data_IF_794051203147
#
_entry.id   IF_794051203147
#
_cell.length_a   1.000
_cell.length_b   1.000
_cell.length_c   1.000
_cell.angle_alpha   90.00
_cell.angle_beta   90.00
_cell.angle_gamma   90.00
#
_symmetry.space_group_name_H-M   'P 1'
#
loop_
_entity.id
_entity.type
_entity.pdbx_description
1 polymer ?
#
# COMPACT_ATOMS: atom_id res chain seq x y z
N UNK A 1 21.74 -3.68 25.58
CA UNK A 1 20.27 -3.49 27.14
C UNK A 1 20.04 -1.94 26.75
N UNK A 2 18.76 -1.96 26.14
CA UNK A 2 18.01 -0.35 25.81
C UNK A 2 18.31 0.13 26.81
N UNK A 3 18.28 1.56 26.72
CA UNK A 3 18.49 2.54 27.91
C UNK A 3 17.30 3.10 28.14
N UNK A 4 16.01 2.38 27.91
CA UNK A 4 14.34 2.73 28.30
C UNK A 4 14.10 1.74 28.51
N UNK A 5 12.64 2.17 28.95
CA UNK A 5 11.51 1.15 29.81
C UNK A 5 10.55 1.23 28.66
N UNK A 6 9.38 0.53 28.69
CA UNK A 6 8.41 0.43 27.79
C UNK A 6 7.23 2.04 28.24
N UNK A 7 7.12 1.84 29.58
CA UNK A 7 7.08 3.17 30.45
C UNK A 7 7.38 4.31 30.35
N UNK A 8 8.46 4.85 29.81
CA UNK A 8 9.35 5.93 29.03
C UNK A 8 8.57 6.05 27.18
N UNK A 9 8.25 5.09 26.69
CA UNK A 9 7.78 5.26 25.67
C UNK A 9 6.21 5.37 25.52
N UNK A 10 5.86 5.00 26.38
CA UNK A 10 4.04 4.91 27.17
C UNK A 10 4.16 6.48 27.04
N UNK A 11 5.02 7.47 28.03
CA UNK A 11 5.26 8.83 28.44
C UNK A 11 5.04 9.54 27.10
N UNK A 12 6.34 9.28 26.25
CA UNK A 12 6.72 10.22 24.85
C UNK A 12 5.80 10.36 24.35
N UNK A 13 4.73 9.25 23.94
CA UNK A 13 3.95 8.74 22.99
C UNK A 13 2.32 9.56 23.69
N UNK A 14 2.19 9.83 25.05
CA UNK A 14 1.41 11.31 25.59
C UNK A 14 1.64 12.21 24.95
N UNK A 15 2.31 12.98 25.00
CA UNK A 15 2.85 13.74 25.22
C UNK A 15 3.44 14.27 23.45
N UNK A 16 3.80 13.38 22.78
CA UNK A 16 3.71 13.35 21.29
C UNK A 16 2.32 13.41 20.88
N UNK A 17 1.55 12.98 21.20
CA UNK A 17 0.08 12.94 20.82
C UNK A 17 -0.37 14.66 20.94
N UNK A 18 -0.27 14.66 22.30
CA UNK A 18 -0.56 16.62 22.58
C UNK A 18 -0.28 17.29 21.86
N UNK A 19 1.52 17.04 21.12
CA UNK A 19 1.66 17.83 20.05
C UNK A 19 0.86 17.63 18.69
N UNK A 20 0.94 16.68 18.48
CA UNK A 20 0.62 15.96 17.41
C UNK A 20 -1.42 16.99 17.15
N UNK A 21 -1.87 16.79 18.04
CA UNK A 21 -3.60 17.63 18.39
C UNK A 21 -3.39 19.30 18.13
N UNK A 22 -2.06 19.49 18.95
CA UNK A 22 -1.85 20.68 18.74
C UNK A 22 -1.58 21.58 17.49
N UNK A 23 -0.69 20.87 16.40
CA UNK A 23 -0.69 20.71 15.45
C UNK A 23 -1.78 21.00 14.62
N UNK A 24 -2.84 20.27 15.10
CA UNK A 24 -4.08 20.12 14.57
C UNK A 24 -3.89 18.72 13.07
N UNK A 25 -2.77 17.45 13.42
CA UNK A 25 -2.99 16.51 12.59
C UNK A 25 -4.41 15.23 13.05
N UNK A 26 -4.76 14.83 12.05
CA UNK A 26 -5.68 14.38 11.96
C UNK A 26 -4.87 12.63 11.69
N UNK A 27 -4.96 11.62 12.99
CA UNK A 27 -4.37 10.61 12.65
C UNK A 27 -5.43 9.32 12.91
N UNK A 28 -5.70 8.66 12.38
CA UNK A 28 -6.45 7.02 12.73
C UNK A 28 -5.23 6.55 14.50
N UNK A 29 -6.56 5.80 15.13
CA UNK A 29 -5.64 5.07 16.39
C UNK A 29 -4.59 4.75 16.07
N UNK A 30 -3.53 4.99 16.90
CA UNK A 30 -2.10 4.10 16.69
C UNK A 30 -2.03 2.96 17.16
N UNK A 31 -1.36 2.26 17.10
CA UNK A 31 -0.98 0.96 18.05
C UNK A 31 0.53 0.83 17.40
N UNK A 32 1.57 0.61 18.79
CA UNK A 32 3.28 0.71 18.27
C UNK A 32 3.44 -1.30 18.79
N UNK A 33 4.20 -1.48 17.88
CA UNK A 33 4.80 -2.97 18.52
C UNK A 33 6.05 -3.11 18.35
N UNK A 34 6.73 -3.29 19.63
CA UNK A 34 8.56 -3.29 19.76
C UNK A 34 8.94 -4.82 18.78
N UNK A 35 9.42 -4.69 17.82
CA UNK A 35 10.35 -5.88 17.14
C UNK A 35 11.72 -5.88 17.38
N UNK A 36 11.95 -7.02 17.22
CA UNK A 36 14.16 -6.92 17.09
C UNK A 36 14.09 -7.33 15.51
N UNK A 37 15.41 -7.15 14.91
CA UNK A 37 15.58 -7.19 13.86
C UNK A 37 15.31 -8.51 13.00
N UNK A 38 15.80 -9.27 13.43
CA UNK A 38 14.93 -10.67 12.67
C UNK A 38 13.49 -10.29 12.44
N UNK A 39 12.35 -10.33 13.38
CA UNK A 39 11.02 -9.99 12.97
C UNK A 39 11.03 -8.57 11.99
N UNK A 40 11.98 -7.66 12.68
CA UNK A 40 11.66 -6.18 11.41
C UNK A 40 12.23 -6.63 9.79
N UNK A 41 12.99 -7.54 9.84
CA UNK A 41 13.15 -8.04 8.17
C UNK A 41 12.09 -9.18 7.81
N UNK A 42 11.40 -9.69 8.70
CA UNK A 42 10.34 -10.53 8.01
C UNK A 42 9.60 -9.75 8.02
N UNK A 43 9.27 -8.49 9.05
CA UNK A 43 7.85 -7.13 8.73
C UNK A 43 8.00 -6.93 7.14
N UNK A 44 9.43 -6.34 7.14
CA UNK A 44 9.69 -5.96 5.43
C UNK A 44 9.40 -6.68 4.19
N UNK A 45 9.95 -8.48 4.28
CA UNK A 45 9.45 -9.16 3.64
C UNK A 45 8.11 -9.49 3.36
N UNK A 46 7.18 -9.19 4.64
CA UNK A 46 6.05 -9.08 4.12
C UNK A 46 5.28 -7.62 3.47
N UNK A 47 6.03 -6.48 3.61
CA UNK A 47 5.72 -5.36 3.64
C UNK A 47 4.79 -4.91 4.75
N UNK A 48 4.87 -5.15 6.15
CA UNK A 48 4.62 -4.95 6.78
C UNK A 48 3.47 -6.07 7.50
N UNK A 49 3.03 -6.52 6.50
CA UNK A 49 1.86 -6.69 6.63
C UNK A 49 1.81 -8.60 7.61
N UNK A 50 1.15 -8.68 9.01
CA UNK A 50 1.06 -9.72 9.90
C UNK A 50 0.50 -11.12 9.66
N UNK A 51 -0.53 -10.98 8.78
CA UNK A 51 -0.93 -11.96 8.27
C UNK A 51 -1.64 -11.82 6.86
N UNK A 52 -0.20 -12.05 6.07
CA UNK A 52 -0.19 -12.50 4.80
C UNK A 52 -0.23 -13.68 3.88
N UNK A 53 -0.70 -14.28 2.65
CA UNK A 53 -0.66 -16.03 2.85
C UNK A 53 0.56 -15.94 2.40
N UNK A 54 1.04 -17.20 2.52
CA UNK A 54 2.22 -17.85 1.98
C UNK A 54 2.61 -17.72 0.65
N UNK A 55 3.80 -17.48 0.43
CA UNK A 55 4.64 -17.33 -0.96
C UNK A 55 6.11 -17.31 -1.01
N UNK A 56 6.67 -18.41 -1.83
CA UNK A 56 8.31 -18.72 -2.23
C UNK A 56 9.12 -17.02 -2.04
N UNK A 57 8.26 -16.21 -2.57
CA UNK A 57 9.14 -15.10 -3.36
C UNK A 57 9.23 -14.25 -1.74
N UNK A 58 8.31 -14.04 -0.50
CA UNK A 58 8.94 -13.76 0.32
C UNK A 58 9.77 -14.19 1.49
N UNK A 59 9.54 -15.17 1.29
CA UNK A 59 10.81 -16.47 1.58
C UNK A 59 12.15 -15.75 1.23
N UNK A 60 12.48 -15.58 -0.07
CA UNK A 60 13.27 -15.49 -1.12
C UNK A 60 13.80 -13.90 -0.46
N UNK A 61 12.67 -13.01 -0.52
CA UNK A 61 12.83 -11.31 0.05
C UNK A 61 13.50 -11.53 1.57
N UNK A 62 13.17 -12.28 2.61
CA UNK A 62 13.57 -12.39 3.94
C UNK A 62 15.24 -12.49 3.58
N UNK A 63 15.30 -13.66 3.09
CA UNK A 63 16.79 -14.29 3.05
C UNK A 63 17.77 -13.19 1.80
N UNK A 64 17.56 -12.65 1.28
CA UNK A 64 18.11 -11.35 0.18
C UNK A 64 18.16 -10.36 0.98
N UNK A 65 17.40 -9.58 1.67
CA UNK A 65 17.23 -8.72 2.70
C UNK A 65 18.57 -8.86 3.95
N UNK A 66 18.00 -9.89 4.65
CA UNK A 66 19.03 -10.80 5.72
C UNK A 66 20.51 -10.71 5.00
N UNK A 67 20.89 -11.24 4.19
CA UNK A 67 21.84 -11.09 3.29
C UNK A 67 22.66 -9.90 3.32
N UNK A 68 22.12 -8.86 2.69
CA UNK A 68 22.18 -7.43 2.29
C UNK A 68 22.64 -6.84 3.95
N UNK A 69 21.76 -6.88 5.03
CA UNK A 69 22.34 -6.80 6.22
C UNK A 69 23.32 -6.93 7.00
N UNK A 70 23.64 -8.43 6.81
CA UNK A 70 24.99 -9.06 7.97
C UNK A 70 26.05 -8.66 6.89
N UNK A 71 25.98 -8.63 5.42
CA UNK A 71 27.23 -7.72 5.07
C UNK A 71 27.23 -6.19 4.99
N UNK A 72 26.36 -5.76 5.75
CA UNK A 72 26.42 -4.07 6.05
C UNK A 72 26.11 -3.47 4.40
N UNK A 73 25.33 -4.27 3.70
CA UNK A 73 25.34 -3.41 2.69
C UNK A 73 23.93 -2.17 2.99
N UNK A 74 23.25 -3.20 3.37
CA UNK A 74 21.83 -1.86 3.67
C UNK A 74 21.21 -2.27 4.55
N UNK A 75 20.96 -0.95 5.79
CA UNK A 75 20.65 -0.53 7.07
C UNK A 75 19.01 -1.17 7.57
N UNK A 76 18.70 -1.73 8.46
CA UNK A 76 16.81 -1.80 8.97
C UNK A 76 16.27 -0.68 9.27
N UNK A 77 14.91 -0.12 8.80
CA UNK A 77 14.34 0.96 9.14
C UNK A 77 14.12 0.85 10.66
N UNK A 78 14.30 2.21 11.03
CA UNK A 78 13.45 2.43 12.70
C UNK A 78 12.39 2.55 12.84
N UNK A 79 10.96 2.47 11.77
CA UNK A 79 10.06 1.82 11.68
C UNK A 79 9.22 1.01 10.50
N UNK A 80 8.22 0.66 10.97
CA UNK A 80 7.50 0.02 9.78
C UNK A 80 6.16 0.43 9.89
N UNK A 81 5.08 0.93 8.60
CA UNK A 81 3.83 1.62 9.12
C UNK A 81 2.84 0.88 8.54
N UNK A 82 1.97 0.73 8.89
CA UNK A 82 1.04 -0.08 8.33
C UNK A 82 -0.45 0.90 8.10
N UNK A 83 -1.11 1.24 7.05
CA UNK A 83 -1.99 1.83 6.73
C UNK A 83 -3.57 1.52 7.07
N UNK A 84 -3.68 1.59 8.48
CA UNK A 84 -5.09 0.40 8.93
C UNK A 84 -5.49 1.47 10.25
N UNK A 85 -6.40 1.37 10.46
CA UNK A 85 -7.82 1.91 11.89
C UNK A 85 -8.20 0.29 12.41
N UNK A 86 -6.91 0.25 13.52
CA UNK A 86 -6.34 1.27 14.08
C UNK A 86 -5.02 0.94 13.19
N UNK A 87 -4.07 2.20 12.69
CA UNK A 87 -3.11 1.96 12.14
C UNK A 87 -1.62 1.42 13.04
N UNK A 88 -0.89 0.67 12.46
CA UNK A 88 -0.21 -0.20 13.21
C UNK A 88 1.44 0.12 12.43
N UNK A 89 2.42 0.70 13.89
CA UNK A 89 3.86 0.63 13.25
C UNK A 89 4.24 -0.33 14.02
N UNK A 90 5.60 -1.08 13.81
CA UNK A 90 6.94 -1.43 14.16
C UNK A 90 8.05 -0.67 14.53
N UNK A 91 8.41 -0.72 16.14
CA UNK A 91 9.59 -0.31 16.35
C UNK A 91 10.65 -1.08 16.43
N UNK A 92 12.11 -0.63 16.06
CA UNK A 92 13.49 -1.26 16.80
C UNK A 92 13.72 -1.30 17.93
N UNK A 93 13.59 -2.45 18.56
CA UNK A 93 13.90 -2.29 20.07
C UNK A 93 15.46 -1.67 20.06
N UNK A 94 16.72 -1.64 19.35
CA UNK A 94 17.91 -1.40 19.56
C UNK A 94 17.85 0.40 18.88
N UNK A 95 16.97 0.98 19.00
CA UNK A 95 16.88 2.34 18.62
C UNK A 95 17.09 3.18 19.71
N UNK A 96 17.92 4.59 20.18
CA UNK A 96 18.51 5.06 21.28
C UNK A 96 16.62 5.45 21.81
N UNK A 97 16.51 5.87 23.15
CA UNK A 97 15.16 6.57 23.63
C UNK A 97 14.99 8.09 22.98
N UNK A 98 16.17 8.36 22.66
CA UNK A 98 15.66 9.77 21.56
C UNK A 98 15.39 9.51 19.48
N UNK A 99 15.45 8.21 19.48
CA UNK A 99 15.57 7.92 18.14
C UNK A 99 13.97 7.26 18.07
N UNK A 100 13.57 6.67 19.13
CA UNK A 100 12.50 6.50 19.41
C UNK A 100 11.12 7.45 19.82
N UNK A 101 11.53 8.43 19.91
CA UNK A 101 10.39 9.79 20.38
C UNK A 101 10.72 10.13 19.08
N UNK A 102 12.03 10.41 17.94
CA UNK A 102 11.93 10.73 16.80
C UNK A 102 10.95 9.96 16.15
N UNK A 103 11.25 9.12 15.88
CA UNK A 103 10.21 7.62 14.99
C UNK A 103 8.88 7.67 15.75
N UNK A 104 8.41 7.85 16.86
CA UNK A 104 7.31 7.86 17.34
C UNK A 104 6.01 9.12 16.56
N UNK A 105 7.30 10.33 16.69
CA UNK A 105 7.10 11.59 16.21
C UNK A 105 6.41 10.83 14.33
N UNK A 106 7.37 10.73 13.90
CA UNK A 106 7.13 10.25 12.53
C UNK A 106 6.35 9.48 11.73
N UNK A 107 5.68 8.26 12.64
CA UNK A 107 4.86 7.47 12.58
C UNK A 107 3.55 8.00 12.93
N UNK A 108 3.29 9.37 13.37
CA UNK A 108 1.85 10.04 13.68
C UNK A 108 1.81 11.17 11.92
N UNK A 109 3.58 11.47 11.88
CA UNK A 109 2.78 12.55 10.04
C UNK A 109 2.75 10.96 9.29
N UNK A 110 2.93 10.22 9.34
CA UNK A 110 2.51 8.90 8.68
C UNK A 110 1.42 8.66 8.64
N UNK A 111 0.78 8.48 9.40
CA UNK A 111 -0.46 8.42 9.94
C UNK A 111 -1.38 9.34 9.76
N UNK A 112 -1.40 10.66 9.87
CA UNK A 112 -2.20 11.69 9.52
C UNK A 112 -1.99 11.94 7.73
N UNK A 113 -0.80 11.77 7.15
CA UNK A 113 -0.66 11.60 5.67
C UNK A 113 -1.78 10.81 5.33
N UNK A 114 -1.53 9.21 5.81
CA UNK A 114 -2.25 8.07 5.13
C UNK A 114 -3.95 8.50 5.17
N UNK A 115 -4.19 9.04 6.28
CA UNK A 115 -5.46 9.31 6.71
C UNK A 115 -6.33 10.75 5.78
N UNK A 116 -5.19 11.34 5.13
CA UNK A 116 -6.19 12.74 4.90
C UNK A 116 -5.42 12.70 3.01
N UNK A 117 -4.87 12.09 2.47
CA UNK A 117 -4.24 12.15 1.36
C UNK A 117 -5.51 11.32 0.38
N UNK A 118 -5.78 12.09 -0.39
CA UNK A 118 -6.89 11.71 -1.47
C UNK A 118 -6.38 10.69 -2.36
N UNK A 119 -4.89 9.95 -2.22
CA UNK A 119 -4.97 9.20 -3.30
C UNK A 119 -5.55 7.09 -2.34
N UNK A 120 -5.45 8.13 -1.21
CA UNK A 120 -5.83 6.98 -0.06
C UNK A 120 -7.85 6.44 0.31
N UNK A 121 -7.87 7.60 -0.69
CA UNK A 121 -9.80 7.47 -0.18
C UNK A 121 -10.79 6.35 -0.84
N UNK A 122 -9.93 5.54 -1.77
CA UNK A 122 -10.44 4.19 -2.17
C UNK A 122 -10.16 3.28 -1.26
N UNK A 123 -8.97 3.14 -0.38
CA UNK A 123 -8.56 2.25 0.28
C UNK A 123 -9.27 1.76 1.80
N UNK A 124 -9.86 1.51 2.13
CA UNK A 124 -10.46 0.56 3.49
C UNK A 124 -9.89 0.31 4.64
N UNK A 125 -9.19 1.25 5.42
CA UNK A 125 -8.04 0.85 6.50
C UNK A 125 -8.78 0.32 7.47
N UNK A 126 -9.91 0.13 7.56
CA UNK A 126 -10.96 -0.72 8.87
C UNK A 126 -10.75 -1.98 8.67
N UNK A 127 -10.56 -2.49 7.29
CA UNK A 127 -10.68 -3.36 6.95
C UNK A 127 -9.34 -4.57 6.39
N UNK A 128 -8.11 -3.59 6.37
CA UNK A 128 -7.07 -3.74 5.92
C UNK A 128 -6.59 -4.90 6.29
N UNK A 129 -6.47 -5.06 7.65
CA UNK A 129 -5.86 -6.08 8.14
C UNK A 129 -6.74 -7.56 8.48
N UNK A 130 -7.60 -7.67 8.29
CA UNK A 130 -8.59 -8.14 8.40
C UNK A 130 -8.84 -8.78 7.00
N UNK A 131 -8.96 -8.26 5.79
CA UNK A 131 -8.73 -8.32 4.45
C UNK A 131 -7.71 -9.49 4.02
N UNK A 132 -6.59 -9.29 4.39
CA UNK A 132 -5.21 -9.53 4.14
C UNK A 132 -5.19 -10.77 4.76
N UNK A 133 -5.59 -11.25 6.28
CA UNK A 133 -5.89 -12.31 6.73
C UNK A 133 -6.79 -13.08 6.10
N UNK A 134 -8.01 -13.06 6.03
CA UNK A 134 -9.26 -13.62 4.93
C UNK A 134 -8.39 -14.13 3.44
N UNK A 135 -7.30 -13.48 3.06
CA UNK A 135 -6.98 -13.82 1.66
C UNK A 135 -5.78 -14.68 2.33
N UNK A 136 -4.80 -14.41 3.13
CA UNK A 136 -4.31 -15.53 3.54
C UNK A 136 -4.74 -17.10 4.01
N UNK A 137 -5.81 -16.98 4.39
CA UNK A 137 -6.77 -17.96 4.67
C UNK A 137 -7.20 -18.80 3.85
N UNK A 138 -8.15 -18.31 2.70
CA UNK A 138 -8.39 -18.28 1.53
C UNK A 138 -7.18 -19.23 0.29
N UNK A 139 -6.56 -18.15 0.51
CA UNK A 139 -5.12 -19.37 -0.52
C UNK A 139 -4.39 -21.04 0.17
N UNK A 140 -4.74 -20.15 1.48
CA UNK A 140 -4.50 -21.96 2.38
C UNK A 140 -5.16 -22.96 1.80
N UNK A 141 -6.23 -22.74 1.94
CA UNK A 141 -7.29 -23.62 1.64
C UNK A 141 -6.75 -24.07 0.36
N UNK A 142 -6.81 -23.34 -0.25
CA UNK A 142 -6.61 -24.11 -1.95
C UNK A 142 -5.36 -24.66 -2.14
N UNK A 143 -4.18 -24.56 -1.31
CA UNK A 143 -3.38 -25.06 -1.48
C UNK A 143 -3.60 -26.62 -0.99
N UNK A 144 -4.07 -26.15 0.56
CA UNK A 144 -4.63 -27.76 1.22
C UNK A 144 -5.48 -28.48 0.33
N UNK A 145 -6.40 -28.26 -0.58
CA UNK A 145 -7.19 -28.90 -1.37
C UNK A 145 -6.44 -30.09 -2.02
N UNK A 146 -7.01 -31.43 -1.79
CA UNK A 146 -6.17 -32.41 -2.67
C UNK A 146 -6.29 -32.70 -4.28
N UNK A 147 -7.15 -31.66 -4.82
CA UNK A 147 -7.78 -31.70 -6.47
C UNK A 147 -6.76 -30.68 -6.82
N UNK A 148 -6.39 -29.65 -5.56
CA UNK A 148 -5.48 -28.64 -6.35
C UNK A 148 -4.23 -28.64 -5.90
N UNK A 149 -3.80 -28.28 -4.70
CA UNK A 149 -2.74 -28.72 -4.25
C UNK A 149 -1.52 -27.40 -4.24
N UNK A 150 -0.39 -27.35 -3.73
CA UNK A 150 0.57 -26.42 -3.42
C UNK A 150 0.92 -25.75 -4.36
N UNK A 151 1.62 -27.01 -5.72
CA UNK A 151 2.35 -26.29 -6.76
C UNK A 151 1.89 -25.80 -7.73
N UNK A 152 0.40 -26.12 -8.25
CA UNK A 152 -0.69 -25.37 -8.63
C UNK A 152 -1.15 -24.34 -8.14
N UNK A 153 -0.93 -23.70 -7.10
CA UNK A 153 -1.58 -22.42 -6.42
C UNK A 153 -0.05 -21.14 -6.44
N UNK A 154 1.08 -21.79 -6.22
CA UNK A 154 2.34 -21.49 -6.40
C UNK A 154 2.52 -20.94 -7.78
N UNK A 155 2.75 -21.71 -8.50
CA UNK A 155 2.69 -21.56 -10.28
C UNK A 155 1.91 -20.33 -10.36
N UNK A 156 0.28 -20.66 -10.16
CA UNK A 156 -0.48 -19.58 -10.66
C UNK A 156 -0.34 -18.07 -9.92
N UNK A 157 -0.38 -17.83 -8.30
CA UNK A 157 0.54 -16.50 -7.80
C UNK A 157 1.61 -16.15 -8.71
N UNK A 158 2.26 -17.03 -8.95
CA UNK A 158 4.01 -16.48 -9.62
C UNK A 158 3.37 -15.84 -11.01
N UNK A 159 2.38 -16.14 -11.87
CA UNK A 159 1.53 -15.30 -12.68
C UNK A 159 1.30 -14.93 -12.75
N UNK A 160 0.28 -14.79 -11.12
CA UNK A 160 -0.46 -13.48 -10.69
C UNK A 160 0.53 -12.35 -10.53
N UNK A 161 1.49 -12.66 -9.50
CA UNK A 161 2.10 -11.46 -9.17
C UNK A 161 2.93 -10.82 -10.02
N UNK A 162 3.72 -11.40 -11.55
CA UNK A 162 4.29 -11.00 -12.37
C UNK A 162 3.29 -9.62 -13.26
N UNK A 163 1.94 -9.94 -12.93
CA UNK A 163 0.99 -8.70 -13.74
C UNK A 163 0.83 -8.02 -12.55
N UNK A 164 0.73 -8.04 -11.41
CA UNK A 164 0.38 -7.43 -10.22
C UNK A 164 0.09 -5.76 -10.05
N UNK A 165 1.29 -5.52 -10.86
CA UNK A 165 1.29 -3.98 -10.67
C UNK A 165 0.42 -3.01 -12.55
N UNK A 166 0.20 -3.85 -12.96
CA UNK A 166 -0.58 -3.22 -14.26
C UNK A 166 -2.02 -3.28 -13.82
N UNK A 167 -2.17 -2.43 -13.19
CA UNK A 167 -3.74 -1.89 -13.05
C UNK A 167 -3.58 -0.45 -12.43
N UNK A 168 -4.94 0.09 -12.64
CA UNK A 168 -5.28 0.97 -12.62
C UNK A 168 -4.46 1.87 -11.14
N UNK A 169 -4.18 3.27 -11.25
CA UNK A 169 -3.57 4.17 -10.48
C UNK A 169 -4.33 4.86 -9.64
N UNK A 170 -5.15 5.17 -10.01
CA UNK A 170 -6.04 6.26 -9.20
C UNK A 170 -7.66 5.60 -9.15
N UNK A 171 -7.52 4.89 -7.96
CA UNK A 171 -8.59 4.23 -7.88
C UNK A 171 -9.92 4.94 -7.66
N UNK A 172 -9.63 6.56 -6.94
CA UNK A 172 -10.80 7.27 -6.92
C UNK A 172 -11.63 7.81 -7.72
N UNK A 173 -10.64 7.56 -8.94
CA UNK A 173 -11.53 7.83 -10.35
C UNK A 173 -12.52 6.53 -10.98
N UNK A 174 -14.06 7.10 -10.77
CA UNK A 174 -14.53 6.08 -11.32
C UNK A 174 -14.25 4.89 -12.63
N UNK A 175 -14.26 3.99 -12.54
CA UNK A 175 -14.02 3.12 -13.79
C UNK A 175 -15.64 3.29 -14.90
N UNK A 176 -15.40 3.83 -15.54
CA UNK A 176 -16.90 3.76 -16.99
C UNK A 176 -17.35 1.98 -16.26
N UNK A 177 -18.52 2.18 -16.65
CA UNK A 177 -18.63 0.81 -17.23
C UNK A 177 -18.26 -0.20 -18.87
N UNK A 178 -18.82 -0.90 -19.42
CA UNK A 178 -18.45 -1.19 -20.67
C UNK A 178 -19.71 -0.12 -21.68
N UNK A 179 -21.12 -0.14 -21.02
CA UNK A 179 -21.77 0.43 -21.83
C UNK A 179 -21.37 1.91 -21.86
N UNK A 180 -21.26 2.41 -21.13
CA UNK A 180 -20.91 4.07 -20.68
C UNK A 180 -19.55 4.59 -21.74
N UNK A 181 -18.16 3.16 -21.56
CA UNK A 181 -17.03 3.05 -22.60
C UNK A 181 -17.44 3.22 -24.08
N UNK A 182 -18.37 2.32 -24.36
CA UNK A 182 -19.17 2.31 -25.70
C UNK A 182 -19.58 3.66 -26.17
N UNK A 183 -20.34 4.09 -25.61
CA UNK A 183 -21.20 5.63 -25.79
C UNK A 183 -19.78 6.73 -25.68
N UNK A 184 -19.29 6.86 -24.82
CA UNK A 184 -17.99 7.41 -24.81
C UNK A 184 -17.18 7.73 -26.06
N UNK A 185 -16.83 6.87 -26.28
CA UNK A 185 -16.51 6.15 -27.92
C UNK A 185 -17.26 6.61 -28.93
N UNK A 186 -18.21 6.31 -28.62
CA UNK A 186 -19.24 7.07 -30.08
C UNK A 186 -19.32 8.80 -29.97
N UNK A 187 -19.82 9.09 -28.77
CA UNK A 187 -19.55 10.38 -28.34
C UNK A 187 -18.06 11.41 -28.83
N UNK A 188 -16.69 10.82 -28.90
CA UNK A 188 -15.62 11.24 -29.47
C UNK A 188 -15.27 11.02 -30.47
N UNK A 189 -16.00 10.45 -31.39
CA UNK A 189 -16.45 10.05 -32.74
C UNK A 189 -17.26 11.17 -33.24
N UNK A 190 -17.82 11.76 -32.80
CA UNK A 190 -18.90 12.74 -33.39
C UNK A 190 -18.20 14.29 -33.16
N UNK A 191 -17.63 14.82 -34.24
CA UNK A 191 -17.04 16.12 -33.90
C UNK A 191 -17.85 17.28 -33.16
N UNK A 192 -17.26 18.10 -32.62
CA UNK A 192 -18.11 18.70 -31.80
C UNK A 192 -18.41 20.00 -32.89
N UNK A 193 -19.47 20.85 -32.78
CA UNK A 193 -20.63 21.67 -33.29
C UNK A 193 -19.71 22.86 -34.19
N UNK A 194 -19.11 22.89 -35.05
CA UNK A 194 -17.87 23.82 -35.67
C UNK A 194 -19.07 24.90 -36.12
N UNK A 195 -18.98 26.55 -35.59
CA UNK A 195 -19.60 27.78 -35.51
C UNK A 195 -19.61 27.95 -37.25
N UNK A 196 -18.21 27.89 -37.70
CA UNK A 196 -17.25 27.85 -38.75
C UNK A 196 -16.90 27.11 -39.90
N UNK A 197 -17.96 25.62 -39.60
CA UNK A 197 -17.87 25.01 -40.55
C UNK A 197 -18.15 25.19 -42.46
N UNK A 198 -18.24 26.34 -42.68
CA UNK A 198 -18.31 27.30 -43.83
C UNK A 198 -16.87 27.10 -44.14
N UNK A 199 -15.67 27.57 -43.46
CA UNK A 199 -14.21 27.32 -43.74
C UNK A 199 -13.26 26.73 -43.38
N UNK A 200 -13.73 25.58 -42.65
CA UNK A 200 -13.24 24.82 -42.29
C UNK A 200 -13.13 23.84 -42.98
N UNK A 201 -12.29 22.42 -43.08
CA UNK A 201 -12.02 21.60 -43.66
C UNK A 201 -12.89 20.63 -43.02
N UNK A 202 -13.84 19.54 -43.69
CA UNK A 202 -14.71 18.72 -43.15
C UNK A 202 -13.76 17.78 -41.85
N UNK A 203 -14.13 17.68 -40.92
CA UNK A 203 -13.61 16.77 -40.05
C UNK A 203 -14.29 15.40 -40.67
N UNK A 204 -13.85 13.92 -41.19
CA UNK A 204 -14.04 12.85 -41.39
C UNK A 204 -14.14 12.13 -40.03
N UNK A 205 -15.31 11.99 -40.08
CA UNK A 205 -15.98 11.24 -38.76
C UNK A 205 -15.03 9.20 -38.96
N UNK A 206 -14.39 9.17 -38.20
CA UNK A 206 -13.67 8.05 -37.71
C UNK A 206 -14.81 7.14 -37.27
N UNK A 207 -15.13 5.76 -37.59
CA UNK A 207 -15.94 4.95 -36.84
C UNK A 207 -15.19 4.28 -35.80
N UNK A 208 -15.48 4.18 -34.54
CA UNK A 208 -14.78 3.74 -33.24
C UNK A 208 -15.19 1.56 -33.98
N UNK A 209 -13.91 1.36 -33.55
CA UNK A 209 -14.21 -0.52 -33.67
C UNK A 209 -14.96 -0.40 -32.51
N UNK A 210 -15.93 -1.17 -32.33
CA UNK A 210 -16.66 -1.52 -31.04
C UNK A 210 -16.66 -2.95 -30.90
N UNK A 211 -16.11 -3.47 -31.86
CA UNK A 211 -15.83 -4.95 -31.92
C UNK A 211 -15.01 -5.81 -30.93
N UNK A 212 -14.00 -4.58 -30.41
CA UNK A 212 -13.09 -5.04 -29.39
C UNK A 212 -12.86 -4.76 -28.43
N UNK A 213 -12.71 -6.10 -27.91
CA UNK A 213 -12.79 -6.29 -25.96
C UNK A 213 -11.37 -6.01 -25.16
N UNK A 214 -11.12 -5.36 -24.34
CA UNK A 214 -12.52 -3.85 -24.16
C UNK A 214 -12.42 -3.50 -25.13
N UNK A 215 -13.47 -2.14 -25.03
CA UNK A 215 -13.55 -0.96 -26.10
C UNK A 215 -12.75 -0.43 -26.09
N UNK A 216 -12.02 -0.39 -24.32
CA UNK A 216 -11.07 0.82 -24.87
C UNK A 216 -9.42 0.36 -24.11
N UNK A 217 -8.43 0.30 -24.02
CA UNK A 217 -7.48 -0.46 -23.40
C UNK A 217 -7.87 -0.36 -21.58
N UNK A 218 -7.25 -1.53 -21.15
CA UNK A 218 -7.62 -1.85 -19.89
C UNK A 218 -6.90 -1.81 -19.21
N UNK A 219 -6.24 -1.16 -18.16
CA UNK A 219 -5.01 -1.22 -17.19
C UNK A 219 -5.46 -2.12 -16.14
N UNK A 220 -6.54 -2.73 -15.63
CA UNK A 220 -6.18 -4.02 -14.21
C UNK A 220 -5.95 -5.15 -15.25
N UNK A 221 -5.22 -5.60 -15.74
CA UNK A 221 -4.71 -6.42 -16.54
C UNK A 221 -5.17 -7.96 -15.65
N UNK A 222 -5.05 -8.62 -14.54
CA UNK A 222 -5.71 -9.42 -13.85
C UNK A 222 -7.01 -9.58 -13.94
N UNK A 223 -7.87 -8.76 -13.48
CA UNK A 223 -9.39 -8.12 -13.31
C UNK A 223 -10.10 -8.32 -15.31
N UNK A 224 -9.14 -8.21 -16.19
CA UNK A 224 -9.82 -8.74 -17.20
C UNK A 224 -9.47 -10.41 -17.82
N UNK A 225 -8.16 -10.49 -16.91
CA UNK A 225 -7.85 -12.15 -17.72
C UNK A 225 -9.17 -13.14 -16.63
N UNK A 226 -9.32 -12.75 -15.70
CA UNK A 226 -10.20 -13.23 -14.71
C UNK A 226 -11.70 -13.35 -15.58
N UNK A 227 -11.95 -11.90 -15.98
CA UNK A 227 -13.51 -11.95 -16.53
C UNK A 227 -13.87 -12.40 -17.71
N UNK A 228 -12.88 -12.45 -18.69
CA UNK A 228 -12.57 -13.03 -20.33
C UNK A 228 -12.37 -14.57 -20.46
N UNK A 229 -11.65 -15.07 -19.44
CA UNK A 229 -10.73 -16.28 -19.59
C UNK A 229 -12.30 -17.32 -19.09
N UNK A 230 -12.50 -18.05 -20.37
CA UNK A 230 -13.76 -19.08 -19.73
C UNK A 230 -13.03 -20.30 -19.49
N UNK A 231 -12.01 -20.53 -19.42
CA UNK A 231 -11.15 -21.78 -18.65
C UNK A 231 -10.53 -22.00 -17.17
N UNK A 232 -10.60 -20.34 -16.72
CA UNK A 232 -10.52 -20.33 -15.41
C UNK A 232 -11.16 -21.03 -14.30
N UNK A 233 -10.95 -21.73 -13.57
CA UNK A 233 -11.63 -22.27 -12.48
C UNK A 233 -11.71 -21.11 -11.29
N UNK A 234 -12.79 -21.30 -10.33
CA UNK A 234 -13.08 -20.59 -9.52
C UNK A 234 -11.84 -20.14 -8.10
N UNK A 235 -11.64 -20.71 -8.44
CA UNK A 235 -10.03 -20.47 -7.12
C UNK A 235 -9.04 -19.84 -7.91
N UNK A 236 -8.74 -20.17 -9.20
CA UNK A 236 -8.38 -19.08 -9.73
C UNK A 236 -8.37 -17.82 -10.53
N UNK A 237 -9.56 -17.92 -10.23
CA UNK A 237 -10.21 -16.58 -10.40
C UNK A 237 -10.31 -15.62 -8.80
N UNK A 238 -10.52 -16.11 -8.08
CA UNK A 238 -10.43 -15.89 -6.76
C UNK A 238 -9.57 -15.08 -6.27
N UNK A 239 -7.76 -16.05 -7.00
CA UNK A 239 -6.34 -15.77 -6.51
C UNK A 239 -6.06 -14.44 -7.87
N UNK A 240 -7.00 -14.45 -8.57
CA UNK A 240 -6.32 -12.88 -9.35
C UNK A 240 -6.92 -11.86 -8.79
N UNK A 241 -8.43 -12.03 -8.21
CA UNK A 241 -9.37 -11.09 -7.63
C UNK A 241 -8.24 -10.54 -6.29
N UNK A 242 -7.87 -11.89 -5.57
CA UNK A 242 -6.77 -11.63 -4.20
C UNK A 242 -5.67 -10.64 -4.77
N UNK A 243 -4.74 -11.05 -5.97
CA UNK A 243 -3.57 -10.53 -5.93
C UNK A 243 -3.78 -8.48 -6.65
N UNK A 244 -4.69 -8.23 -7.11
CA UNK A 244 -5.15 -7.50 -7.13
C UNK A 244 -5.63 -6.21 -6.44
N UNK A 245 -6.46 -6.86 -5.17
CA UNK A 245 -6.99 -6.36 -4.60
C UNK A 245 -6.28 -5.97 -3.19
N UNK A 246 -4.33 -6.55 -3.37
CA UNK A 246 -3.75 -6.12 -2.37
C UNK A 246 -2.71 -5.31 -2.95
N UNK A 247 -2.75 -5.16 -4.50
CA UNK A 247 -1.82 -4.44 -5.26
C UNK A 247 -2.78 -2.80 -5.32
N UNK A 248 -3.94 -3.02 -4.86
CA UNK A 248 -4.51 -2.03 -4.85
C UNK A 248 -4.55 -0.89 -3.36
N UNK A 249 -4.05 -2.10 -2.69
CA UNK A 249 -3.44 -1.58 -1.22
C UNK A 249 -1.94 -1.04 -1.37
N UNK A 250 -1.08 -1.65 -2.06
CA UNK A 250 0.17 -1.19 -2.23
C UNK A 250 0.49 0.06 -3.06
N UNK A 251 -0.37 0.61 -3.94
CA UNK A 251 0.18 1.33 -4.98
C UNK A 251 -0.08 2.76 -4.56
N UNK A 252 -1.12 3.08 -3.67
CA UNK A 252 -1.14 4.46 -3.35
C UNK A 252 0.09 4.56 -2.77
N UNK A 253 0.57 3.94 -1.45
CA UNK A 253 1.98 3.84 -0.82
C UNK A 253 3.27 3.54 -1.93
N UNK A 254 3.51 3.76 -3.11
CA UNK A 254 4.61 3.14 -3.92
C UNK A 254 4.62 4.87 -4.51
N UNK A 255 3.61 4.87 -5.44
CA UNK A 255 3.27 6.32 -5.87
C UNK A 255 3.11 7.37 -5.03
N UNK A 256 3.07 7.21 -3.30
CA UNK A 256 2.84 8.65 -2.93
C UNK A 256 4.61 8.69 -1.65
N UNK A 257 5.40 7.42 -1.78
CA UNK A 257 5.85 7.30 -1.09
C UNK A 257 7.14 8.47 -0.72
N UNK A 258 7.89 9.62 -1.73
CA UNK A 258 8.29 10.38 -1.38
C UNK A 258 7.69 11.35 -0.69
N UNK A 259 6.51 11.75 -0.88
CA UNK A 259 5.22 12.98 -0.44
C UNK A 259 5.13 12.03 1.24
N UNK A 260 4.98 11.06 1.28
CA UNK A 260 4.80 10.47 2.67
C UNK A 260 6.06 10.73 3.60
N UNK A 261 7.41 10.41 3.35
CA UNK A 261 8.05 10.43 4.27
C UNK A 261 8.80 11.98 4.62
N UNK A 262 8.56 12.34 3.05
CA UNK A 262 8.63 14.22 3.25
C UNK A 262 7.48 15.07 4.31
N UNK A 263 6.63 14.45 4.21
CA UNK A 263 5.72 14.99 5.66
C UNK A 263 6.11 14.38 6.59
N UNK A 264 6.00 13.39 7.20
CA UNK A 264 6.40 12.91 8.23
C UNK A 264 7.92 13.32 8.80
N UNK A 265 8.89 13.58 8.15
CA UNK A 265 9.63 14.41 8.19
C UNK A 265 9.58 15.59 8.62
N UNK A 266 8.47 16.72 7.98
CA UNK A 266 8.48 17.98 8.37
C UNK A 266 7.64 17.86 9.82
N UNK A 267 6.74 17.27 9.85
CA UNK A 267 5.94 17.16 11.29
C UNK A 267 6.54 16.60 12.66
N UNK A 268 8.04 15.30 11.99
CA UNK A 268 8.46 15.01 12.99
C UNK A 268 9.41 15.76 14.18
N UNK A 269 9.72 16.84 13.44
CA UNK A 269 10.67 17.76 13.44
C UNK A 269 10.31 18.95 14.06
N UNK A 270 8.86 19.36 13.59
CA UNK A 270 8.24 20.37 14.50
C UNK A 270 7.52 19.99 15.94
N UNK A 271 7.19 18.72 15.91
CA UNK A 271 6.71 18.00 16.80
C UNK A 271 7.95 17.62 18.09
N UNK A 272 9.15 17.64 17.52
CA UNK A 272 10.24 17.33 18.31
C UNK A 272 10.74 18.96 18.93
N UNK A 273 11.05 19.82 17.99
CA UNK A 273 11.46 21.00 18.01
C UNK A 273 10.12 22.01 19.76
N UNK A 274 8.98 21.36 19.42
CA UNK A 274 8.10 21.53 20.49
C UNK A 274 7.74 20.97 21.40
N UNK A 275 8.50 19.48 21.46
CA UNK A 275 8.81 18.54 22.76
C UNK A 275 10.44 19.77 23.71
N UNK A 276 10.02 20.01 24.59
CA UNK A 276 11.02 20.31 25.01
C UNK A 276 11.89 19.85 25.70
N UNK A 277 12.56 18.45 25.29
CA UNK A 277 13.52 18.00 24.98
C UNK A 277 14.17 17.95 26.40
N UNK A 278 14.59 16.85 27.09
CA UNK A 278 16.02 17.12 28.30
C UNK A 278 17.33 17.23 27.22
N UNK A 279 18.44 18.44 27.61
CA UNK A 279 19.51 18.51 27.23
C UNK A 279 20.51 17.50 27.01
N UNK A 280 20.12 15.90 27.50
CA UNK A 280 20.73 14.92 27.20
C UNK A 280 20.55 14.26 25.46
N UNK A 281 18.85 14.52 25.96
CA UNK A 281 18.27 14.02 24.56
C UNK A 281 18.55 14.77 23.20
N UNK A 282 18.38 16.03 23.68
CA UNK A 282 19.20 17.03 22.49
C UNK A 282 20.40 17.12 21.55
N UNK A 283 21.24 16.36 22.64
CA UNK A 283 22.27 16.46 21.38
C UNK A 283 22.30 15.16 21.04
N UNK A 284 22.12 14.01 20.87
CA UNK A 284 21.51 12.86 19.67
C UNK A 284 20.62 13.36 18.92
N UNK A 285 20.24 14.44 18.78
CA UNK A 285 18.98 14.72 17.81
C UNK A 285 19.81 16.12 16.76
#
# INVERSE_FOLDING_TARGET
>A
MSSYALKDLEYWDARIREKVAEFGLNCFPQEFEICDHGQMLGYMAYSGMPSHYPHWSYGKAYEKLKTLYDYGVQGIPYEMVINANPSLAYLMRDNSLCLQILTIAHVYGHNDFFRNNFTFKSTRPEFTIGTFKAHADRVRRYADSPSIGLEKVETFLDAAHSLSLQCRRNLAVKKLSEPEERQRLIAAATPPADPFQRIHRRQEMTEPDLRRVPPSPEEDVLLFIRDHNPFLQEWEKDLLTIVHEEAGYFIPQIETKIMNEGWASLFHKRILDALELPQELQIEF
#
